data_IF_779532021143
#
_entry.id   IF_779532021143
#
_cell.length_a   1.000
_cell.length_b   1.000
_cell.length_c   1.000
_cell.angle_alpha   90.00
_cell.angle_beta   90.00
_cell.angle_gamma   90.00
#
_symmetry.space_group_name_H-M   'P 1'
#
loop_
_entity.id
_entity.type
_entity.pdbx_description
1 polymer ?
#
# COMPACT_ATOMS: atom_id res chain seq x y z
N UNK A 1 -8.52 4.19 7.66
CA UNK A 1 -9.49 5.56 6.92
C UNK A 1 -10.67 5.03 7.46
N UNK A 2 -11.46 6.43 7.40
CA UNK A 2 -12.68 6.02 7.65
C UNK A 2 -13.79 6.94 6.48
N UNK A 3 -14.73 6.50 5.84
CA UNK A 3 -14.69 6.68 4.28
C UNK A 3 -16.45 5.97 4.59
N UNK A 4 -17.62 6.59 4.49
CA UNK A 4 -18.68 6.37 4.23
C UNK A 4 -19.08 5.45 5.13
N UNK A 5 -19.35 5.89 5.97
CA UNK A 5 -19.45 4.86 7.12
C UNK A 5 -19.10 3.61 7.51
N UNK A 6 -17.69 3.43 7.15
CA UNK A 6 -16.75 2.34 6.45
C UNK A 6 -15.87 2.39 7.21
N UNK A 7 -15.24 1.95 8.18
CA UNK A 7 -13.61 1.80 8.33
C UNK A 7 -12.61 0.70 7.73
N UNK A 8 -11.63 1.84 7.36
CA UNK A 8 -10.70 0.69 6.25
C UNK A 8 -9.33 0.72 6.94
N UNK A 9 -8.61 -0.61 6.85
CA UNK A 9 -7.08 -1.02 7.62
C UNK A 9 -6.53 -1.03 5.77
N UNK A 10 -5.67 -1.06 6.00
CA UNK A 10 -4.23 -0.98 4.97
C UNK A 10 -3.52 -2.05 5.26
N UNK A 11 -2.72 -2.97 5.03
CA UNK A 11 -2.08 -4.24 5.68
C UNK A 11 -0.93 -4.47 4.79
N UNK A 12 0.03 -4.90 5.39
CA UNK A 12 0.95 -5.78 4.45
C UNK A 12 0.60 -7.35 4.26
N UNK A 13 0.54 -7.96 3.29
CA UNK A 13 0.01 -9.44 3.53
C UNK A 13 1.54 -10.23 3.40
N UNK A 14 2.46 -10.19 4.56
CA UNK A 14 3.36 -10.87 5.24
C UNK A 14 3.20 -12.87 4.89
N UNK A 15 3.54 -13.23 3.85
CA UNK A 15 3.36 -14.64 4.09
C UNK A 15 4.09 -15.50 4.87
N UNK A 16 3.69 -16.16 5.78
CA UNK A 16 4.92 -17.01 6.73
C UNK A 16 5.85 -17.24 6.18
N UNK A 17 7.28 -17.54 6.78
CA UNK A 17 7.97 -18.27 6.47
C UNK A 17 9.58 -17.41 6.22
N UNK A 18 11.17 -17.73 5.95
CA UNK A 18 11.92 -17.22 5.49
C UNK A 18 12.31 -15.92 4.76
N UNK A 19 11.03 -15.55 3.66
CA UNK A 19 10.31 -14.80 2.61
C UNK A 19 9.91 -13.44 2.99
N UNK A 20 9.65 -13.62 4.65
CA UNK A 20 8.46 -12.62 5.62
C UNK A 20 8.35 -11.05 5.49
N UNK A 21 10.24 -10.37 4.64
CA UNK A 21 9.80 -8.85 4.55
C UNK A 21 9.50 -8.61 2.96
N UNK A 22 9.75 -10.01 1.60
CA UNK A 22 9.59 -9.55 0.45
C UNK A 22 8.01 -9.56 0.31
N UNK A 23 7.90 -8.45 -0.26
CA UNK A 23 6.27 -8.04 -0.97
C UNK A 23 6.09 -9.07 -1.66
N UNK A 24 5.84 -10.22 -1.67
CA UNK A 24 4.91 -11.14 -2.60
C UNK A 24 4.07 -10.92 -3.46
N UNK A 25 2.69 -10.00 -2.70
CA UNK A 25 1.72 -9.90 -3.26
C UNK A 25 1.27 -8.34 -2.88
N UNK A 26 1.74 -7.59 -2.25
CA UNK A 26 1.26 -6.39 -1.79
C UNK A 26 0.40 -5.76 -0.61
N UNK A 27 -0.24 -4.79 -0.50
CA UNK A 27 -1.54 -4.43 0.00
C UNK A 27 -2.37 -5.02 0.48
N UNK A 28 -2.91 -5.65 1.33
CA UNK A 28 -4.40 -5.88 1.34
C UNK A 28 -5.23 -5.03 1.96
N UNK A 29 -6.63 -4.59 1.60
CA UNK A 29 -7.71 -3.87 1.87
C UNK A 29 -8.35 -4.80 3.12
N UNK A 30 -8.92 -4.14 4.28
CA UNK A 30 -9.72 -4.51 5.16
C UNK A 30 -10.83 -3.71 5.55
N UNK A 31 -12.43 -4.42 5.42
CA UNK A 31 -13.19 -3.27 5.81
C UNK A 31 -13.84 -3.50 7.50
N UNK A 32 -14.69 -2.62 8.12
CA UNK A 32 -15.61 -2.76 8.97
C UNK A 32 -16.51 -1.93 9.60
N UNK A 33 -17.47 -1.99 9.54
CA UNK A 33 -18.63 -0.89 10.25
C UNK A 33 -18.70 -0.35 12.09
N UNK A 34 -17.89 -1.76 12.10
CA UNK A 34 -18.27 -1.61 13.59
C UNK A 34 -17.10 -1.60 14.48
N UNK A 35 -16.14 -1.51 13.96
CA UNK A 35 -14.25 -1.84 14.39
C UNK A 35 -14.03 -2.96 15.06
N UNK A 36 -14.72 -3.85 14.65
CA UNK A 36 -14.99 -5.45 15.20
C UNK A 36 -14.88 -6.34 14.25
N UNK A 37 -15.64 -6.43 13.63
CA UNK A 37 -16.02 -7.45 12.32
C UNK A 37 -14.99 -7.19 11.49
N UNK A 38 -14.11 -7.58 11.02
CA UNK A 38 -13.26 -7.87 9.46
C UNK A 38 -13.67 -8.26 8.93
N UNK A 39 -13.87 -7.58 7.37
CA UNK A 39 -13.78 -8.20 6.19
C UNK A 39 -12.88 -7.65 5.17
N UNK A 40 -12.42 -8.95 4.68
CA UNK A 40 -11.20 -9.24 3.94
C UNK A 40 -11.96 -8.67 2.33
N UNK A 41 -11.30 -7.53 1.93
CA UNK A 41 -11.80 -6.98 0.51
C UNK A 41 -10.10 -7.32 -0.57
N UNK A 42 -9.74 -7.84 -0.28
CA UNK A 42 -8.50 -8.41 -0.51
C UNK A 42 -7.39 -7.19 -1.52
N UNK A 43 -6.48 -7.91 -2.01
CA UNK A 43 -5.16 -6.68 -2.64
C UNK A 43 -5.65 -5.51 -2.63
N UNK A 44 -5.62 -4.62 -2.25
CA UNK A 44 -5.38 -2.93 -3.27
C UNK A 44 -4.74 -2.85 -3.79
N UNK A 45 -2.99 -3.07 -3.45
CA UNK A 45 -2.16 -2.43 -4.25
C UNK A 45 -1.26 -3.84 -4.58
N UNK A 46 -1.44 -4.56 -5.84
CA UNK A 46 -0.45 -5.76 -5.94
C UNK A 46 0.57 -5.27 -6.06
N UNK A 47 1.79 -6.00 -6.09
CA UNK A 47 3.00 -6.05 -6.88
C UNK A 47 3.31 -6.54 -8.04
N UNK A 48 4.10 -5.46 -9.01
CA UNK A 48 4.37 -5.70 -10.53
C UNK A 48 5.35 -7.20 -10.86
N UNK A 49 5.34 -7.93 -11.81
CA UNK A 49 5.72 -8.72 -12.37
C UNK A 49 6.68 -8.16 -13.31
N UNK A 50 6.40 -7.12 -13.70
CA UNK A 50 7.32 -6.15 -14.66
C UNK A 50 8.65 -5.77 -13.88
N UNK A 51 9.67 -6.12 -14.59
CA UNK A 51 11.42 -5.95 -13.98
C UNK A 51 11.37 -4.52 -14.20
N UNK A 52 10.78 -3.50 -14.84
CA UNK A 52 11.03 -2.54 -14.93
C UNK A 52 10.13 -1.66 -13.99
N UNK A 53 8.99 -2.12 -13.06
CA UNK A 53 8.23 -1.56 -12.24
C UNK A 53 8.78 -1.22 -11.10
N UNK A 54 8.74 -0.09 -10.10
CA UNK A 54 9.66 0.16 -8.43
C UNK A 54 8.96 -1.28 -7.87
N UNK A 55 7.42 -1.36 -8.39
CA UNK A 55 6.60 -2.39 -7.10
C UNK A 55 6.93 -3.57 -7.74
N UNK A 56 7.92 -4.25 -8.42
CA UNK A 56 8.32 -5.49 -8.54
C UNK A 56 8.22 -6.57 -7.68
N UNK A 57 8.29 -7.82 -7.67
CA UNK A 57 7.80 -9.06 -6.95
C UNK A 57 8.90 -8.62 -6.26
N UNK A 58 9.03 -8.93 -4.71
CA UNK A 58 10.15 -8.70 -4.34
C UNK A 58 10.90 -7.46 -3.74
N UNK A 59 10.50 -6.65 -4.36
CA UNK A 59 10.36 -5.14 -2.93
C UNK A 59 9.89 -5.54 -2.28
N UNK A 60 10.17 -4.00 -1.10
CA UNK A 60 9.44 -4.31 -0.27
C UNK A 60 8.73 -2.89 0.24
N UNK A 61 7.28 -3.08 0.58
CA UNK A 61 6.33 -2.43 0.49
C UNK A 61 5.63 -2.17 2.27
N UNK A 62 6.34 -1.12 2.83
CA UNK A 62 5.78 -1.33 4.02
C UNK A 62 5.03 0.30 4.53
N UNK A 63 4.23 -0.05 5.88
CA UNK A 63 3.64 0.93 6.60
C UNK A 63 2.73 1.78 5.57
N UNK A 64 1.70 1.25 4.50
CA UNK A 64 0.88 1.96 3.76
C UNK A 64 -0.34 3.20 4.39
N UNK A 65 -0.57 4.08 4.59
CA UNK A 65 -1.16 5.13 4.80
C UNK A 65 -2.11 5.31 3.60
N UNK A 66 -3.14 5.66 3.92
CA UNK A 66 -4.22 6.43 2.98
C UNK A 66 -5.03 7.03 3.42
N UNK A 67 -5.20 8.51 2.98
CA UNK A 67 -6.04 9.65 3.01
C UNK A 67 -6.99 9.71 1.97
N UNK A 68 -7.63 9.89 1.71
CA UNK A 68 -9.30 10.72 0.96
C UNK A 68 -9.12 11.74 0.92
N UNK A 69 -9.14 12.58 -0.35
CA UNK A 69 -9.27 13.97 -0.81
C UNK A 69 -10.10 14.56 -1.71
N UNK A 70 -11.01 15.10 -0.55
CA UNK A 70 -12.31 15.55 -1.05
C UNK A 70 -12.36 16.07 -2.65
N UNK A 71 -11.67 16.96 -3.05
CA UNK A 71 -11.29 18.21 -4.07
C UNK A 71 -11.32 17.26 -5.37
N UNK A 72 -10.54 16.08 -5.09
CA UNK A 72 -10.01 15.46 -6.39
C UNK A 72 -11.14 13.97 -6.25
N UNK A 73 -11.53 13.75 -5.29
CA UNK A 73 -12.31 12.45 -5.07
C UNK A 73 -12.10 11.43 -4.57
N UNK A 74 -10.07 11.62 -4.96
CA UNK A 74 -9.50 10.08 -5.09
C UNK A 74 -8.97 9.97 -3.59
N UNK A 75 -8.41 8.39 -3.37
CA UNK A 75 -7.54 8.37 -2.57
C UNK A 75 -6.29 7.99 -2.90
N UNK A 76 -5.58 8.45 -1.64
CA UNK A 76 -3.55 8.73 -1.97
C UNK A 76 -3.73 7.74 -1.24
N UNK A 77 -2.46 6.15 -1.43
CA UNK A 77 -1.78 5.63 -0.65
C UNK A 77 0.13 6.55 -0.54
N UNK A 78 -0.16 6.05 0.35
CA UNK A 78 1.90 6.61 0.83
C UNK A 78 2.07 4.95 1.54
N UNK A 79 3.36 4.94 0.86
CA UNK A 79 4.12 4.04 1.85
C UNK A 79 5.85 3.83 1.68
N UNK A 80 6.39 3.32 2.59
CA UNK A 80 7.78 2.98 2.32
C UNK A 80 8.24 1.71 1.52
N UNK A 81 8.87 2.38 0.35
CA UNK A 81 9.41 1.56 -0.84
C UNK A 81 10.84 0.79 -0.84
N UNK A 82 11.31 -0.09 -0.73
CA UNK A 82 12.85 -0.51 -1.09
C UNK A 82 12.92 -1.12 -2.48
N UNK A 83 13.54 -0.59 -3.18
CA UNK A 83 13.75 -1.45 -4.89
C UNK A 83 14.03 -2.97 -4.36
N UNK A 84 13.70 -3.72 -5.12
CA UNK A 84 14.28 -5.08 -5.13
C UNK A 84 15.67 -5.46 -5.17
N UNK A 85 16.59 -5.72 -4.23
CA UNK A 85 17.83 -6.24 -4.28
C UNK A 85 18.68 -4.99 -4.33
N UNK A 86 18.46 -3.77 -3.86
CA UNK A 86 18.85 -2.24 -3.15
C UNK A 86 19.12 -2.03 -1.79
N UNK A 87 18.83 -3.31 -1.20
CA UNK A 87 18.21 -3.07 0.84
C UNK A 87 18.06 -1.32 1.15
N UNK A 88 18.29 -1.06 2.19
CA UNK A 88 17.56 -0.12 2.83
C UNK A 88 18.39 1.39 2.08
N UNK A 89 19.53 1.22 1.44
CA UNK A 89 20.19 2.25 0.25
C UNK A 89 19.61 2.77 -0.64
N UNK A 90 17.99 2.33 -0.71
CA UNK A 90 17.09 2.91 -2.01
C UNK A 90 15.89 2.79 -1.19
N UNK A 91 15.65 3.19 0.07
CA UNK A 91 13.97 3.51 0.87
C UNK A 91 13.45 4.86 0.04
N UNK A 92 12.64 4.79 -0.46
CA UNK A 92 11.99 5.46 -1.61
C UNK A 92 10.86 5.66 -0.81
N UNK A 93 9.78 6.74 -0.88
CA UNK A 93 8.51 7.25 -0.41
C UNK A 93 7.52 6.80 -2.02
N UNK A 94 6.81 5.60 -1.97
CA UNK A 94 6.04 5.40 -3.15
C UNK A 94 4.65 6.04 -2.70
N UNK A 95 4.09 6.42 -3.81
CA UNK A 95 3.02 7.08 -3.95
C UNK A 95 1.68 6.48 -4.81
N UNK A 96 0.62 5.90 -4.64
CA UNK A 96 -0.58 5.10 -4.98
C UNK A 96 -1.55 5.98 -5.30
N UNK A 97 -2.54 6.09 -6.36
CA UNK A 97 -3.83 6.72 -6.06
C UNK A 97 -5.16 5.79 -6.86
N UNK A 98 -6.46 5.70 -6.02
CA UNK A 98 -7.29 4.70 -6.38
C UNK A 98 -8.47 5.26 -6.01
N UNK A 99 -9.46 5.48 -7.19
CA UNK A 99 -11.18 6.04 -6.79
C UNK A 99 -11.86 5.46 -5.54
N UNK A 100 -11.82 4.36 -5.64
CA UNK A 100 -12.16 3.94 -4.18
C UNK A 100 -11.64 3.08 -2.71
N UNK A 101 -11.97 2.88 -2.07
CA UNK A 101 -10.72 2.03 -1.27
C UNK A 101 -10.90 0.84 -1.27
N UNK A 102 -12.29 0.23 -1.82
CA UNK A 102 -12.51 -0.97 -2.26
C UNK A 102 -13.91 -1.01 -3.65
N UNK A 103 -13.80 -2.06 -4.15
CA UNK A 103 -14.75 -1.88 -4.93
C UNK A 103 -15.65 -3.82 -5.09
N UNK A 104 -16.84 -4.01 -6.00
CA UNK A 104 -17.64 -4.95 -5.55
C UNK A 104 -17.33 -6.70 -5.46
N UNK A 105 -15.85 -6.71 -5.76
CA UNK A 105 -15.65 -8.32 -5.80
C UNK A 105 -14.20 -8.44 -5.14
N UNK A 106 -13.81 -9.38 -4.59
CA UNK A 106 -12.30 -9.80 -3.82
C UNK A 106 -10.76 -9.51 -4.30
N UNK A 107 -11.31 -9.57 -5.64
CA UNK A 107 -10.16 -9.88 -6.56
C UNK A 107 -9.27 -8.71 -7.34
N UNK A 108 -10.10 -7.04 -7.03
CA UNK A 108 -8.83 -6.20 -7.87
C UNK A 108 -8.26 -5.48 -6.89
N UNK A 109 -6.93 -5.25 -7.38
CA UNK A 109 -6.05 -4.17 -7.43
C UNK A 109 -7.19 -2.89 -7.82
N UNK A 110 -6.96 -1.80 -7.06
CA UNK A 110 -7.10 -0.33 -7.11
C UNK A 110 -6.20 0.82 -7.08
N UNK A 111 -5.22 0.68 -6.62
CA UNK A 111 -4.30 1.22 -6.22
C UNK A 111 -3.49 1.39 -7.53
N UNK A 112 -3.27 2.45 -8.32
CA UNK A 112 -2.15 2.53 -9.19
C UNK A 112 -1.04 3.80 -8.99
N UNK A 113 -0.02 2.84 -8.63
CA UNK A 113 1.52 3.14 -8.43
C UNK A 113 1.78 4.19 -9.53
N UNK A 114 1.70 5.68 -8.65
CA UNK A 114 2.19 7.06 -9.82
C UNK A 114 3.65 7.23 -9.57
N UNK A 115 4.71 6.55 -8.68
CA UNK A 115 5.65 6.70 -8.96
C UNK A 115 6.24 6.71 -7.20
N UNK A 116 7.58 6.65 -7.20
CA UNK A 116 8.13 7.07 -5.76
C UNK A 116 9.35 7.77 -5.90
N UNK A 117 9.66 8.41 -4.81
CA UNK A 117 10.85 9.79 -4.67
C UNK A 117 11.99 9.44 -3.40
N UNK A 118 12.90 9.87 -3.21
CA UNK A 118 13.69 9.70 -1.85
C UNK A 118 14.81 11.22 -1.84
N UNK A 119 14.64 11.60 -1.19
CA UNK A 119 15.61 12.97 -1.20
C UNK A 119 16.51 12.45 0.72
N UNK A 120 17.75 12.61 0.24
CA UNK A 120 18.39 13.26 1.30
C UNK A 120 18.76 12.01 2.57
N UNK A 121 19.04 11.28 2.14
CA UNK A 121 19.13 9.87 3.41
C UNK A 121 18.32 9.77 4.15
N UNK A 122 17.39 10.40 4.38
CA UNK A 122 15.96 10.39 5.68
C UNK A 122 15.49 9.12 5.15
N UNK A 123 15.38 8.38 6.35
CA UNK A 123 14.41 7.34 6.24
C UNK A 123 12.99 7.14 6.22
N UNK A 124 12.04 7.24 5.69
CA UNK A 124 10.60 7.37 4.84
C UNK A 124 9.75 6.68 6.36
N UNK A 125 10.33 6.09 7.34
CA UNK A 125 9.65 5.17 8.04
C UNK A 125 8.74 5.67 8.96
N UNK A 126 8.51 7.27 9.18
CA UNK A 126 6.95 7.42 9.97
C UNK A 126 7.17 8.91 9.17
N UNK A 127 5.80 8.31 8.08
CA UNK A 127 4.78 9.37 7.63
C UNK A 127 3.71 9.29 8.71
N UNK A 128 3.49 10.08 9.45
CA UNK A 128 2.38 10.41 10.45
C UNK A 128 1.57 11.59 9.73
N UNK A 129 0.67 11.67 9.15
CA UNK A 129 -0.27 12.44 9.52
C UNK A 129 -0.60 13.29 10.62
N UNK A 130 -0.38 14.35 11.43
CA UNK A 130 -1.20 14.99 12.19
C UNK A 130 -1.71 15.81 11.55
#
# INVERSE_FOLDING_TARGET
MHHEGTYYWFGEHKVAGNAGSMAQVGVHVYSSQDLTNRKDEGVGLKVSDDPNSEILKGSIIERPKVSYNAKTKKLFMWFHLELKGQGDNAARSGIAVADKPCGPTPKHAQFNILGSHAEGGQMARDMNCS
#
